data_IF_979931508722
#
_entry.id   IF_979931508722
#
_cell.length_a   1.000
_cell.length_b   1.000
_cell.length_c   1.000
_cell.angle_alpha   90.00
_cell.angle_beta   90.00
_cell.angle_gamma   90.00
#
_symmetry.space_group_name_H-M   'P 1'
#
loop_
_entity.id
_entity.type
_entity.pdbx_description
1 polymer ?
#
# COMPACT_ATOMS: atom_id res chain seq x y z
N UNK A 1 -5.42 -12.17 10.79
CA UNK A 1 -4.32 -12.61 11.23
C UNK A 1 -4.25 -13.58 9.94
N UNK A 2 -3.63 -13.57 8.54
CA UNK A 2 -3.29 -14.49 7.44
C UNK A 2 -2.08 -15.64 8.06
N UNK A 3 -2.63 -16.95 8.48
CA UNK A 3 -1.66 -17.64 9.07
C UNK A 3 -0.87 -18.29 7.61
N UNK A 4 0.24 -17.60 8.04
CA UNK A 4 1.87 -18.42 6.89
C UNK A 4 1.59 -19.68 7.14
N UNK A 5 1.03 -20.58 6.54
CA UNK A 5 1.50 -22.29 6.36
C UNK A 5 2.68 -22.50 6.32
N UNK A 6 3.67 -23.15 7.77
CA UNK A 6 5.09 -23.16 7.32
C UNK A 6 4.74 -24.78 6.63
N UNK A 7 5.40 -25.02 5.52
CA UNK A 7 5.57 -26.55 4.98
C UNK A 7 5.67 -27.72 5.92
N UNK A 8 5.13 -28.99 5.89
CA UNK A 8 5.82 -29.79 6.89
C UNK A 8 7.13 -30.18 6.30
N UNK A 9 8.11 -30.39 7.61
CA UNK A 9 8.97 -30.70 7.88
C UNK A 9 9.81 -31.83 6.59
N UNK A 10 10.77 -31.69 5.68
CA UNK A 10 11.53 -32.98 5.25
C UNK A 10 11.28 -32.90 3.22
N UNK A 11 12.05 -31.96 2.75
CA UNK A 11 13.18 -32.55 1.73
C UNK A 11 13.87 -31.09 1.07
N UNK A 12 14.78 -31.09 1.24
CA UNK A 12 16.50 -30.32 1.22
C UNK A 12 16.01 -29.24 0.86
N UNK A 13 16.42 -28.17 1.63
CA UNK A 13 16.60 -26.73 1.08
C UNK A 13 17.57 -25.81 0.24
N UNK A 14 17.80 -26.35 -0.80
CA UNK A 14 18.85 -25.66 -1.69
C UNK A 14 17.93 -24.93 -2.13
N UNK A 15 17.59 -23.82 -1.53
CA UNK A 15 17.08 -22.05 -1.95
C UNK A 15 18.18 -21.59 -2.85
N UNK A 16 17.90 -21.69 -3.93
CA UNK A 16 18.38 -20.82 -4.98
C UNK A 16 18.14 -19.36 -4.92
N UNK A 17 19.33 -18.73 -4.23
CA UNK A 17 18.80 -17.25 -3.56
C UNK A 17 19.01 -16.56 -4.73
N UNK A 18 18.51 -16.81 -5.61
CA UNK A 18 18.22 -16.19 -7.08
C UNK A 18 17.09 -15.10 -7.60
N UNK A 19 15.51 -16.05 -6.60
CA UNK A 19 14.42 -15.59 -7.19
C UNK A 19 13.46 -14.78 -5.57
N UNK A 20 13.43 -13.65 -5.53
CA UNK A 20 12.34 -13.20 -4.12
C UNK A 20 11.35 -13.90 -4.33
N UNK A 21 11.03 -14.57 -3.27
CA UNK A 21 9.98 -14.97 -2.75
C UNK A 21 8.68 -14.12 -2.98
N UNK A 22 7.12 -14.27 -3.44
CA UNK A 22 6.40 -13.31 -3.73
C UNK A 22 6.15 -12.81 -2.28
N UNK A 23 5.91 -11.80 -1.75
CA UNK A 23 5.56 -10.87 -0.50
C UNK A 23 4.15 -10.34 -0.79
N UNK A 24 2.69 -10.62 -0.14
CA UNK A 24 2.11 -9.96 -0.22
C UNK A 24 1.79 -8.17 -0.20
N UNK A 25 2.77 -7.73 0.62
CA UNK A 25 3.36 -6.21 1.24
C UNK A 25 4.55 -6.40 1.65
N UNK A 26 4.98 -5.62 0.89
CA UNK A 26 6.86 -4.91 1.03
C UNK A 26 6.81 -3.88 2.15
N UNK A 27 7.21 -4.02 2.59
CA UNK A 27 6.86 -3.16 4.36
C UNK A 27 8.02 -1.97 4.33
N UNK A 28 8.72 -1.93 2.82
CA UNK A 28 8.99 -0.28 2.83
C UNK A 28 8.64 0.89 3.32
N UNK A 29 7.29 0.66 3.31
CA UNK A 29 6.31 1.79 3.53
C UNK A 29 5.65 1.76 2.67
N UNK A 30 4.42 3.35 2.84
CA UNK A 30 3.26 3.14 2.37
C UNK A 30 2.94 4.61 2.12
N UNK A 31 2.92 4.73 0.59
CA UNK A 31 2.05 6.13 0.40
C UNK A 31 0.69 6.35 0.20
N UNK A 32 0.12 7.12 0.70
CA UNK A 32 -1.80 7.52 0.50
C UNK A 32 -1.89 8.90 0.12
N UNK A 33 -2.75 8.27 -1.17
CA UNK A 33 -2.73 9.87 -1.97
C UNK A 33 -4.63 10.32 -2.12
N UNK A 34 -4.79 10.88 -2.40
CA UNK A 34 -5.82 11.53 -2.25
C UNK A 34 -6.50 12.41 -3.87
N UNK A 35 -7.07 11.90 -4.68
CA UNK A 35 -7.47 12.85 -6.23
C UNK A 35 -8.65 13.08 -6.54
N UNK A 36 -8.68 14.10 -7.30
CA UNK A 36 -10.38 14.44 -7.68
C UNK A 36 -10.26 14.54 -9.47
N UNK A 37 -10.88 13.49 -10.18
CA UNK A 37 -10.74 13.59 -11.52
C UNK A 37 -12.00 13.87 -12.13
N UNK A 38 -11.91 15.03 -13.50
CA UNK A 38 -12.95 15.11 -13.53
C UNK A 38 -13.43 15.03 -15.50
N UNK A 39 -13.84 14.79 -16.30
CA UNK A 39 -14.11 15.24 -17.78
C UNK A 39 -13.20 16.15 -18.41
N UNK A 40 -12.58 17.17 -17.19
CA UNK A 40 -11.98 18.03 -17.79
C UNK A 40 -10.45 17.84 -17.68
N UNK A 41 -10.20 16.87 -17.32
CA UNK A 41 -8.52 16.40 -16.37
C UNK A 41 -8.50 16.26 -15.48
N UNK A 42 -7.46 15.56 -14.45
CA UNK A 42 -7.12 15.11 -13.49
C UNK A 42 -7.02 16.72 -12.52
N UNK A 43 -7.72 16.50 -11.25
CA UNK A 43 -7.79 17.63 -10.54
C UNK A 43 -6.47 17.47 -9.13
N UNK A 44 -6.39 18.03 -8.38
CA UNK A 44 -5.67 18.43 -7.36
C UNK A 44 -5.29 16.96 -6.52
N UNK A 45 -4.18 16.57 -6.70
CA UNK A 45 -3.45 15.42 -6.26
C UNK A 45 -3.26 15.90 -4.53
N UNK A 46 -3.41 15.01 -3.56
CA UNK A 46 -2.68 15.69 -2.26
C UNK A 46 -2.35 14.57 -1.64
N UNK A 47 -0.83 14.69 -1.21
CA UNK A 47 -0.85 13.37 -0.10
C UNK A 47 -1.18 13.57 1.65
N UNK A 48 -1.71 12.48 1.87
CA UNK A 48 -2.02 12.09 3.02
C UNK A 48 -1.35 11.43 4.08
N UNK A 49 -0.99 12.04 4.88
CA UNK A 49 -0.12 11.56 6.57
C UNK A 49 -0.45 10.80 7.21
N UNK A 50 -0.11 9.62 7.35
CA UNK A 50 -0.92 8.92 8.05
C UNK A 50 -2.08 8.43 7.43
N UNK A 51 -3.34 7.85 8.73
CA UNK A 51 -4.68 8.09 8.13
C UNK A 51 -5.84 9.23 7.77
N UNK A 52 -5.88 9.03 6.94
CA UNK A 52 -7.68 9.65 6.53
C UNK A 52 -8.38 10.12 7.65
N UNK A 53 -8.07 11.36 8.16
CA UNK A 53 -9.41 11.74 9.58
C UNK A 53 -10.52 12.54 8.68
N UNK A 54 -11.66 12.42 9.32
CA UNK A 54 -12.58 13.32 8.68
C UNK A 54 -12.36 14.88 8.88
N UNK A 55 -11.54 15.09 9.66
CA UNK A 55 -10.82 16.64 9.45
C UNK A 55 -10.11 17.13 8.46
N UNK A 56 -8.93 16.28 8.29
CA UNK A 56 -8.07 16.23 6.91
C UNK A 56 -8.80 16.16 5.33
N UNK A 57 -10.23 15.44 5.66
CA UNK A 57 -10.62 15.43 4.29
C UNK A 57 -11.36 16.24 4.06
N UNK A 58 -11.71 17.24 5.10
CA UNK A 58 -12.32 18.48 5.54
C UNK A 58 -11.72 19.58 5.24
N UNK A 59 -10.41 19.78 5.21
CA UNK A 59 -9.37 20.69 5.06
C UNK A 59 -9.45 20.10 3.00
N UNK A 60 -9.25 18.88 2.35
CA UNK A 60 -8.77 18.95 1.80
C UNK A 60 -10.07 18.97 0.53
N UNK A 61 -11.10 19.34 0.88
CA UNK A 61 -12.27 19.57 0.33
C UNK A 61 -12.93 21.41 0.85
N UNK A 62 -12.15 21.94 1.37
CA UNK A 62 -12.73 23.11 1.50
C UNK A 62 -11.50 24.11 1.18
N UNK A 63 -10.30 23.25 0.72
CA UNK A 63 -9.29 23.85 -0.16
C UNK A 63 -9.81 23.42 -1.77
N UNK A 64 -10.69 24.54 -2.33
CA UNK A 64 -10.94 24.70 -3.63
C UNK A 64 -10.21 25.97 -3.89
#
# INVERSE_FOLDING_TARGET
MLQISNPPDGFGAHRDKKYPMPTVKYTAGSLMLWACFSAGGPGRLVQIHGFMDSIKYQQIKKSK
#
